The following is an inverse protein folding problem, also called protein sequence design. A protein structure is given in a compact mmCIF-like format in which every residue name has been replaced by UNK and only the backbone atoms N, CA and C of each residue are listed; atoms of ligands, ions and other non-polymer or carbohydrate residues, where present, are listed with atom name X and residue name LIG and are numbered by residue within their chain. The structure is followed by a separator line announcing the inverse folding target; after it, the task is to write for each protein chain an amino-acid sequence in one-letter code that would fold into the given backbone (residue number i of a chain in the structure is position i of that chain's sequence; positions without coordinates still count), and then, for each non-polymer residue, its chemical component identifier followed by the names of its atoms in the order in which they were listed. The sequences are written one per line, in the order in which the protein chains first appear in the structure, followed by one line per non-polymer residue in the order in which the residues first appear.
data_IF_056156542160
#
_entry.id   IF_056156542160
#
_cell.length_a   1.000
_cell.length_b   1.000
_cell.length_c   1.000
_cell.angle_alpha   90.00
_cell.angle_beta   90.00
_cell.angle_gamma   90.00
#
_symmetry.space_group_name_H-M   'P 1'
#
loop_
_entity.id
_entity.type
_entity.pdbx_description
1 polymer ?
#
# COMPACT_ATOMS: atom_id res chain seq x y z
N UNK A 1 11.17 -3.15 12.62
CA UNK A 1 10.81 -1.49 13.25
C UNK A 1 9.65 -0.45 12.65
N UNK A 2 9.12 -0.57 11.52
CA UNK A 2 8.40 0.12 10.55
C UNK A 2 7.00 -0.43 10.43
N UNK A 3 6.04 -0.28 10.98
CA UNK A 3 4.93 0.06 10.61
C UNK A 3 4.43 1.34 10.99
N UNK A 4 3.69 1.80 9.78
CA UNK A 4 3.44 3.65 10.13
C UNK A 4 2.35 3.63 10.86
N UNK A 5 1.82 2.37 11.08
CA UNK A 5 0.81 2.33 12.28
C UNK A 5 1.09 1.34 13.64
N UNK A 6 2.28 1.54 13.75
CA UNK A 6 2.73 0.07 15.13
C UNK A 6 1.97 1.22 16.13
N UNK A 7 2.03 2.46 16.54
CA UNK A 7 1.31 2.80 17.74
C UNK A 7 -0.19 2.58 17.37
N UNK A 8 -0.94 2.55 16.39
CA UNK A 8 -2.49 2.01 16.02
C UNK A 8 -2.14 0.56 16.42
N UNK A 9 -1.84 -0.38 16.43
CA UNK A 9 -1.96 -1.60 16.60
C UNK A 9 -1.37 -2.21 17.35
N UNK A 10 -0.43 -1.65 18.09
CA UNK A 10 0.86 -2.39 18.81
C UNK A 10 1.49 -3.82 18.43
N UNK A 11 1.89 -5.02 18.84
CA UNK A 11 2.85 -5.89 18.44
C UNK A 11 1.39 -6.82 17.42
N UNK A 12 1.97 -7.07 16.45
CA UNK A 12 1.32 -7.58 15.32
C UNK A 12 1.25 -9.28 15.32
N UNK A 13 0.55 -10.04 15.69
CA UNK A 13 0.48 -11.41 15.59
C UNK A 13 0.29 -12.23 13.82
N UNK A 14 1.24 -13.20 13.45
CA UNK A 14 1.29 -13.60 12.05
C UNK A 14 0.00 -14.16 11.97
N UNK A 15 -0.45 -13.82 10.19
CA UNK A 15 -1.79 -14.87 9.78
C UNK A 15 -1.20 -16.75 10.18
N UNK A 16 -2.32 -16.90 10.84
CA UNK A 16 -2.16 -18.20 10.86
C UNK A 16 -2.80 -19.16 9.43
N UNK A 17 -2.45 -20.03 9.13
CA UNK A 17 -1.61 -20.40 7.10
C UNK A 17 -2.85 -20.69 6.52
N UNK A 18 -4.02 -21.09 7.48
CA UNK A 18 -5.30 -21.96 6.78
C UNK A 18 -6.25 -20.02 6.57
N UNK A 19 -5.52 -18.91 7.32
CA UNK A 19 -6.24 -17.53 7.15
C UNK A 19 -5.46 -16.69 5.83
N UNK A 20 -3.92 -16.97 5.15
CA UNK A 20 -3.33 -16.46 4.63
C UNK A 20 -3.90 -16.39 3.05
N UNK A 21 -4.58 -17.53 2.70
CA UNK A 21 -5.40 -17.09 1.19
C UNK A 21 -6.62 -16.27 1.53
N UNK A 22 -6.93 -15.91 2.72
CA UNK A 22 -8.13 -14.23 2.92
C UNK A 22 -6.95 -13.40 3.36
N UNK A 23 -5.97 -13.06 3.43
CA UNK A 23 -5.19 -11.84 3.69
C UNK A 23 -4.55 -11.69 2.33
N UNK A 24 -4.54 -12.89 0.96
CA UNK A 24 -3.75 -12.30 -0.23
C UNK A 24 -5.10 -11.91 -0.96
N UNK A 25 -6.29 -11.70 -0.70
CA UNK A 25 -7.47 -11.93 -1.24
C UNK A 25 -7.57 -10.44 -0.65
N UNK A 26 -7.47 -9.89 0.30
CA UNK A 26 -7.76 -8.78 1.28
C UNK A 26 -6.68 -7.67 0.45
N UNK A 27 -5.61 -8.12 0.37
CA UNK A 27 -4.18 -7.36 0.48
C UNK A 27 -4.56 -7.15 -1.41
N UNK A 28 -5.28 -7.94 -2.17
CA UNK A 28 -5.42 -7.75 -3.98
C UNK A 28 -6.69 -6.85 -4.15
N UNK A 29 -7.87 -6.71 -2.88
CA UNK A 29 -8.90 -5.42 -3.03
C UNK A 29 -8.39 -4.55 -2.70
N UNK A 30 -7.87 -4.30 -1.46
CA UNK A 30 -7.05 -3.17 -1.51
C UNK A 30 -6.45 -2.34 -2.61
N UNK A 31 -5.37 -3.15 -2.74
CA UNK A 31 -4.32 -2.45 -4.25
C UNK A 31 -5.67 -2.18 -5.23
N UNK A 32 -6.53 -2.71 -5.90
CA UNK A 32 -7.24 -3.03 -6.98
C UNK A 32 -8.00 -1.58 -6.75
N UNK A 33 -8.79 -1.42 -5.65
CA UNK A 33 -9.70 -0.16 -4.80
C UNK A 33 -9.09 0.83 -4.91
N UNK A 34 -8.26 1.31 -4.10
CA UNK A 34 -7.17 2.22 -4.02
C UNK A 34 -6.25 2.71 -5.50
N UNK A 35 -5.88 1.79 -5.86
CA UNK A 35 -5.17 2.40 -7.18
C UNK A 35 -6.30 2.85 -8.09
N UNK A 36 -7.75 2.24 -8.53
CA UNK A 36 -8.21 2.57 -9.25
C UNK A 36 -8.62 4.48 -8.72
N UNK A 37 -9.01 4.45 -7.27
CA UNK A 37 -8.98 5.71 -7.06
C UNK A 37 -7.87 6.79 -7.27
N UNK A 38 -6.94 6.64 -7.08
CA UNK A 38 -5.49 6.98 -7.34
C UNK A 38 -5.66 7.73 -8.96
N UNK A 39 -5.79 6.44 -9.63
CA UNK A 39 -5.71 7.31 -11.10
C UNK A 39 -7.26 7.43 -11.33
N UNK A 40 -8.09 7.87 -10.54
CA UNK A 40 -9.71 8.70 -11.50
C UNK A 40 -10.95 7.46 -11.74
N UNK A 41 -10.63 5.88 -11.37
CA UNK A 41 -11.34 4.82 -12.10
C UNK A 41 -11.37 4.34 -11.27
N UNK A 42 -11.96 4.69 -9.84
CA UNK A 42 -12.94 4.29 -8.80
C UNK A 42 -14.18 3.27 -9.57
N UNK A 43 -14.61 2.43 -8.60
CA UNK A 43 -16.44 2.04 -9.28
C UNK A 43 -16.53 1.65 -8.18
N UNK A 44 -17.88 1.42 -8.25
CA UNK A 44 -18.64 0.86 -6.73
C UNK A 44 -18.61 -0.44 -6.33
N UNK A 45 -18.03 -1.50 -7.72
CA UNK A 45 -18.20 -2.44 -7.65
C UNK A 45 -16.46 -3.17 -6.99
N UNK A 46 -15.37 -2.02 -7.23
CA UNK A 46 -14.34 -2.09 -6.40
C UNK A 46 -14.29 -1.96 -5.37
N UNK A 47 -15.16 -1.12 -4.92
CA UNK A 47 -15.52 -0.60 -3.74
C UNK A 47 -16.28 -2.25 -2.95
N UNK A 48 -17.47 -2.46 -3.52
CA UNK A 48 -18.03 -4.13 -3.10
C UNK A 48 -17.73 -5.16 -2.72
N UNK A 49 -15.92 -4.91 -3.88
CA UNK A 49 -15.05 -6.13 -3.24
C UNK A 49 -14.53 -5.88 -2.25
N UNK A 50 -13.76 -4.66 -1.92
CA UNK A 50 -13.08 -4.17 -1.27
C UNK A 50 -14.02 -4.78 0.46
N UNK A 51 -14.90 -4.15 0.47
CA UNK A 51 -15.51 -4.39 1.34
C UNK A 51 -16.37 -5.49 1.57
N UNK A 52 -16.41 -6.65 0.98
CA UNK A 52 -16.60 -7.80 0.99
C UNK A 52 -15.07 -8.82 1.75
N UNK A 53 -14.15 -8.70 1.15
CA UNK A 53 -12.84 -9.24 1.64
C UNK A 53 -12.68 -8.81 3.10
N UNK A 54 -12.92 -7.69 3.16
CA UNK A 54 -12.95 -6.89 4.91
C UNK A 54 -14.29 -7.79 5.94
N UNK A 55 -14.81 -7.46 5.22
CA UNK A 55 -15.97 -8.61 6.42
C UNK A 55 -15.77 -10.13 6.30
N UNK A 56 -15.45 -10.77 5.17
CA UNK A 56 -14.79 -12.27 5.69
C UNK A 56 -13.69 -12.66 5.98
N UNK A 57 -12.86 -11.26 6.36
CA UNK A 57 -11.42 -10.77 7.06
C UNK A 57 -11.39 -10.72 8.80
N UNK A 58 -12.31 -10.24 9.06
CA UNK A 58 -12.80 -9.85 10.20
C UNK A 58 -13.23 -11.08 11.00
N UNK A 59 -14.28 -11.67 10.26
CA UNK A 59 -15.49 -13.17 10.39
C UNK A 59 -14.39 -13.83 10.68
N UNK A 60 -13.31 -14.41 9.37
CA UNK A 60 -12.59 -15.86 10.02
C UNK A 60 -11.77 -15.16 11.07
N UNK A 61 -10.79 -14.24 10.95
CA UNK A 61 -10.02 -14.11 11.91
C UNK A 61 -10.61 -13.72 13.30
N UNK A 62 -11.89 -14.01 13.93
CA UNK A 62 -12.48 -14.30 15.24
C UNK A 62 -11.59 -13.79 16.31
N UNK A 63 -11.93 -12.63 16.76
CA UNK A 63 -12.03 -11.71 18.09
C UNK A 63 -9.95 -11.54 18.43
N UNK A 64 -9.55 -11.65 17.46
CA UNK A 64 -8.33 -11.39 17.70
C UNK A 64 -7.86 -10.32 16.94
N UNK A 65 -8.00 -9.20 17.49
CA UNK A 65 -7.43 -7.73 17.31
C UNK A 65 -6.08 -7.46 17.06
N UNK A 66 -5.12 -8.13 17.60
CA UNK A 66 -3.91 -8.48 16.74
C UNK A 66 -3.32 -8.93 16.13
N UNK A 67 -4.31 -9.70 15.46
CA UNK A 67 -4.06 -10.75 14.19
C UNK A 67 -3.48 -9.79 12.93
N UNK A 68 -2.53 -9.79 12.23
CA UNK A 68 -2.24 -8.85 11.04
C UNK A 68 -3.19 -8.52 10.13
N UNK A 69 -3.87 -9.86 9.73
CA UNK A 69 -5.56 -9.95 8.78
C UNK A 69 -6.48 -8.65 9.35
N UNK A 70 -6.59 -8.89 10.56
CA UNK A 70 -7.51 -7.59 11.46
C UNK A 70 -7.17 -6.51 11.01
N UNK A 71 -5.43 -6.09 11.65
CA UNK A 71 -5.25 -4.85 11.74
C UNK A 71 -4.84 -4.36 10.25
N UNK A 72 -4.87 -5.58 9.34
CA UNK A 72 -5.12 -5.28 7.34
C UNK A 72 -6.15 -4.44 7.31
N UNK A 73 -7.11 -5.11 7.58
CA UNK A 73 -8.84 -4.69 7.27
C UNK A 73 -9.00 -3.22 8.20
N UNK A 74 -8.63 -3.03 9.23
CA UNK A 74 -8.68 -2.06 10.10
C UNK A 74 -8.03 -0.89 9.47
N UNK A 75 -7.25 -1.20 9.25
CA UNK A 75 -6.25 -0.37 8.49
C UNK A 75 -6.83 0.79 6.85
N UNK A 76 -7.65 -0.45 5.82
CA UNK A 76 -7.99 -0.25 5.20
C UNK A 76 -9.18 0.33 5.08
N UNK A 77 -10.01 0.06 6.34
CA UNK A 77 -11.66 1.01 6.92
C UNK A 77 -11.10 2.53 7.26
N UNK A 78 -10.05 2.29 7.85
CA UNK A 78 -9.58 4.08 8.26
C UNK A 78 -9.23 4.92 7.19
N UNK A 79 -8.51 4.19 5.35
CA UNK A 79 -8.11 5.09 4.57
C UNK A 79 -9.21 5.18 3.99
N UNK A 80 -10.52 3.95 3.61
CA UNK A 80 -11.78 4.47 3.48
C UNK A 80 -12.40 6.06 3.98
N UNK A 81 -12.32 6.11 5.11
CA UNK A 81 -13.27 7.11 6.28
C UNK A 81 -12.68 8.09 6.06
N UNK A 82 -11.16 8.50 5.26
CA UNK A 82 -10.63 9.47 5.46
C UNK A 82 -9.76 9.88 3.91
N UNK A 83 -10.70 9.53 2.78
CA UNK A 83 -10.00 9.97 1.61
C UNK A 83 -9.30 10.96 1.19
N UNK A 84 -8.21 10.84 1.07
CA UNK A 84 -7.41 11.82 1.05
C UNK A 84 -6.70 11.30 -0.75
N UNK A 85 -7.39 11.26 -1.35
CA UNK A 85 -6.47 10.65 -3.04
C UNK A 85 -5.56 11.21 -3.50
N UNK A 86 -5.25 12.71 -2.98
CA UNK A 86 -4.05 12.83 -3.77
C UNK A 86 -3.07 12.60 -3.22
N UNK A 87 -2.71 12.28 -1.72
CA UNK A 87 -1.63 11.41 -0.96
C UNK A 87 -1.33 10.08 -1.25
N UNK A 88 -2.84 9.19 -2.44
CA UNK A 88 -2.42 8.30 -2.83
C UNK A 88 -1.42 8.01 -4.13
N UNK A 89 -0.51 7.74 -3.94
CA UNK A 89 0.29 7.59 -5.52
C UNK A 89 0.89 6.72 -5.91
N UNK A 90 1.26 6.32 -7.40
CA UNK A 90 1.49 5.31 -7.82
C UNK A 90 3.44 5.28 -7.87
N UNK A 91 4.19 4.21 -7.36
CA UNK A 91 5.32 4.62 -7.25
C UNK A 91 6.00 4.47 -9.25
N UNK A 92 6.64 5.34 -9.71
CA UNK A 92 6.92 4.96 -11.22
C UNK A 92 8.04 4.28 -11.30
N UNK A 93 8.91 3.92 -10.41
CA UNK A 93 9.67 2.66 -10.56
C UNK A 93 9.71 1.72 -10.20
N UNK A 94 8.38 0.85 -9.09
CA UNK A 94 8.25 -0.66 -9.28
C UNK A 94 6.34 -0.35 -8.87
N UNK A 95 5.89 0.43 -9.88
CA UNK A 95 4.21 0.81 -9.22
C UNK A 95 3.36 0.05 -8.35
N UNK A 96 4.41 -0.03 -6.92
CA UNK A 96 3.63 0.20 -5.41
C UNK A 96 2.58 1.25 -5.43
N UNK A 97 2.10 1.01 -4.98
CA UNK A 97 0.64 2.36 -4.36
C UNK A 97 1.50 2.29 -3.00
N UNK A 98 1.61 3.69 -3.02
CA UNK A 98 1.84 4.31 -1.36
C UNK A 98 1.19 5.85 -0.70
N UNK A 99 1.59 6.13 0.32
CA UNK A 99 0.58 6.96 0.90
C UNK A 99 1.83 8.00 1.24
N UNK A 100 1.00 9.04 0.47
CA UNK A 100 2.06 10.42 0.73
C UNK A 100 2.27 10.97 1.80
N UNK A 101 2.69 10.62 3.05
CA UNK A 101 2.81 11.56 4.53
C UNK A 101 3.89 12.51 4.60
N UNK A 102 4.31 13.01 3.24
CA UNK A 102 5.12 14.06 3.11
C UNK A 102 3.93 15.27 4.04
N UNK A 103 4.74 16.30 4.27
CA UNK A 103 4.44 17.74 4.74
C UNK A 103 3.93 18.31 3.74
N UNK A 104 4.52 18.49 2.22
CA UNK A 104 4.06 19.00 1.07
C UNK A 104 3.65 18.60 0.24
N UNK A 105 3.20 17.06 0.52
CA UNK A 105 2.71 15.50 -0.86
C UNK A 105 3.68 16.21 -1.93
N UNK A 106 5.21 16.13 -1.73
CA UNK A 106 6.25 15.99 -2.79
C UNK A 106 6.74 14.52 -2.64
N UNK A 107 6.60 13.41 -2.00
CA UNK A 107 7.29 12.44 -2.15
C UNK A 107 6.75 11.98 -3.32
N UNK A 108 7.73 10.91 -4.05
CA UNK A 108 7.84 10.45 -5.32
C UNK A 108 7.75 9.30 -5.53
N UNK A 109 8.33 8.57 -4.48
CA UNK A 109 9.11 7.41 -4.84
C UNK A 109 8.41 6.40 -3.27
N UNK A 110 7.94 5.52 -3.58
CA UNK A 110 7.51 4.70 -2.49
C UNK A 110 7.95 4.72 -1.43
N UNK A 111 9.71 4.36 -1.48
CA UNK A 111 10.96 4.35 -0.80
C UNK A 111 11.79 4.85 -1.15
N UNK A 112 12.55 5.58 -0.66
CA UNK A 112 13.94 6.74 -0.99
C UNK A 112 14.87 5.97 -1.37
N UNK A 113 15.59 4.81 0.09
CA UNK A 113 16.45 4.21 0.04
C UNK A 113 16.34 3.25 -1.27
N UNK A 114 15.24 2.86 -1.49
CA UNK A 114 15.22 1.92 -2.31
C UNK A 114 14.62 2.11 -4.10
N UNK A 115 13.53 2.63 -3.89
CA UNK A 115 13.11 3.26 -5.32
C UNK A 115 13.91 4.55 -5.96
N UNK A 116 14.15 5.72 -4.44
CA UNK A 116 14.55 6.96 -5.59
C UNK A 116 15.37 6.93 -5.66
N UNK A 117 16.59 5.95 -4.50
CA UNK A 117 18.54 6.04 -5.21
C UNK A 117 18.36 4.94 -6.81
N UNK A 118 17.44 3.72 -7.08
CA UNK A 118 17.25 2.97 -8.35
C UNK A 118 17.28 4.54 -9.31
N UNK A 119 16.34 5.37 -9.49
CA UNK A 119 15.65 6.29 -10.00
C UNK A 119 17.22 7.43 -9.75
N UNK A 120 18.15 8.01 -9.14
CA UNK A 120 19.12 8.51 -9.32
C UNK A 120 20.19 8.19 -9.76
N UNK A 121 20.53 6.43 -9.75
CA UNK A 121 21.75 5.81 -10.20
C UNK A 121 20.99 5.87 -11.98
N UNK A 122 20.39 5.30 -12.22
CA UNK A 122 19.79 5.06 -13.50
C UNK A 122 19.98 6.26 -14.36
N UNK A 123 19.37 7.59 -13.71
CA UNK A 123 19.66 9.16 -14.25
C UNK A 123 21.59 9.57 -14.10
N UNK A 124 21.94 8.87 -13.54
CA UNK A 124 23.46 9.03 -13.70
C UNK A 124 23.88 7.85 -14.77
N UNK A 125 24.10 6.90 -14.54
CA UNK A 125 24.24 6.35 -15.92
C UNK A 125 24.07 6.71 -17.16
N UNK A 126 22.75 7.17 -17.57
CA UNK A 126 21.96 7.75 -18.60
C UNK A 126 22.86 8.41 -19.15
N UNK A 127 23.48 9.70 -17.91
CA UNK A 127 24.02 11.06 -18.42
C UNK A 127 25.35 10.88 -18.68
N UNK A 128 26.26 9.68 -17.93
CA UNK A 128 28.00 9.12 -18.44
C UNK A 128 27.70 8.46 -19.71
N UNK A 129 26.90 7.75 -20.29
CA UNK A 129 27.17 6.95 -21.61
C UNK A 129 26.64 7.76 -22.84
N UNK A 130 26.31 8.98 -22.63
CA UNK A 130 26.52 10.27 -23.95
C UNK A 130 27.69 10.50 -23.78
N UNK A 131 28.39 9.97 -23.07
CA UNK A 131 29.97 10.92 -23.06
C UNK A 131 30.74 9.80 -24.44
N UNK A 132 31.13 10.36 -25.71
CA UNK A 132 32.27 8.81 -26.30
C UNK A 132 33.24 8.86 -25.29
N UNK A 133 33.37 7.47 -24.94
CA UNK A 133 34.62 7.50 -24.34
C UNK A 133 35.65 7.11 -25.10
N UNK A 134 37.05 8.33 -24.70
CA UNK A 134 38.53 8.13 -25.63
C UNK A 134 38.92 6.61 -26.08
#
# INVERSE_FOLDING_TARGET
RHGAERTLFGPLEPVALDARAGMVRLREAIDRHFRAEALGAGTPGLLADLLEAIASTLRLSGERPQALDTATARSALMLLSQPDPQRLKICPNCGWLFLDRSRNRSRAWCDMAVCGNRAKASRHYRRNRGEPRP
#
